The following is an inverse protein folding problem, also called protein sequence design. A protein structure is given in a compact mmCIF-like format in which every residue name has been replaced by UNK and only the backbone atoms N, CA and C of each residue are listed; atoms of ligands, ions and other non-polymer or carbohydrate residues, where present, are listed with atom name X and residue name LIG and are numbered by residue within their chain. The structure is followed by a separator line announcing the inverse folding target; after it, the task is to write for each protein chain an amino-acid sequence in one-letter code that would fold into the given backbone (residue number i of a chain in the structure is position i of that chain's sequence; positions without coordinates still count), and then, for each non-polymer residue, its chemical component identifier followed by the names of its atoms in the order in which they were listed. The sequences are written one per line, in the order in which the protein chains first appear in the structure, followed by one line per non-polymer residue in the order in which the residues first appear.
data_IF_624990122651
#
_entry.id   IF_624990122651
#
_cell.length_a   1.000
_cell.length_b   1.000
_cell.length_c   1.000
_cell.angle_alpha   90.00
_cell.angle_beta   90.00
_cell.angle_gamma   90.00
#
_symmetry.space_group_name_H-M   'P 1'
#
loop_
_entity.id
_entity.type
_entity.pdbx_description
1 polymer ?
#
# COMPACT_ATOMS: atom_id res chain seq x y z
N UNK A 1 -10.54 -8.67 4.30
CA UNK A 1 -10.06 -9.50 5.42
C UNK A 1 -11.32 -9.67 6.73
N UNK A 2 -10.54 -8.24 7.47
CA UNK A 2 -11.17 -8.13 8.97
C UNK A 2 -13.08 -8.27 9.33
N UNK A 3 -13.95 -8.40 8.41
CA UNK A 3 -15.21 -8.23 8.52
C UNK A 3 -15.59 -7.15 9.35
N UNK A 4 -15.19 -6.05 9.42
CA UNK A 4 -15.62 -4.56 9.64
C UNK A 4 -16.60 -3.84 9.11
N UNK A 5 -16.43 -4.06 7.50
CA UNK A 5 -17.94 -3.50 7.13
C UNK A 5 -18.02 -4.41 5.51
N UNK A 6 -19.56 -4.35 5.24
CA UNK A 6 -19.78 -4.71 4.14
C UNK A 6 -20.11 -3.88 2.70
N UNK A 7 -18.87 -3.93 2.23
CA UNK A 7 -19.53 -3.50 0.31
C UNK A 7 -20.22 -3.71 -0.59
N UNK A 8 -20.44 -2.99 -1.56
CA UNK A 8 -21.59 -3.50 -2.62
C UNK A 8 -20.40 -4.72 -3.15
N UNK A 9 -21.71 -5.71 -3.89
CA UNK A 9 -20.54 -6.81 -4.71
C UNK A 9 -19.58 -6.65 -5.74
N UNK A 10 -20.02 -5.17 -6.58
CA UNK A 10 -19.15 -4.93 -7.42
C UNK A 10 -18.33 -3.48 -7.12
N UNK A 11 -18.04 -3.35 -6.17
CA UNK A 11 -17.19 -1.81 -5.74
C UNK A 11 -15.92 -2.21 -6.08
N UNK A 12 -14.90 -3.35 -6.42
CA UNK A 12 -14.01 -3.95 -6.45
C UNK A 12 -13.06 -2.69 -5.68
N UNK A 13 -11.95 -2.62 -6.37
CA UNK A 13 -10.23 -2.16 -5.56
C UNK A 13 -10.68 -0.63 -5.74
N UNK A 14 -11.42 0.39 -6.58
CA UNK A 14 -11.65 1.53 -6.47
C UNK A 14 -13.49 1.90 -5.72
N UNK A 15 -13.53 1.18 -4.58
CA UNK A 15 -14.68 1.62 -3.88
C UNK A 15 -14.41 2.53 -2.63
N UNK A 16 -15.62 3.05 -2.72
CA UNK A 16 -15.45 4.66 -1.41
C UNK A 16 -16.17 4.11 -0.63
N UNK A 17 -16.46 5.03 0.50
CA UNK A 17 -17.09 5.32 1.49
C UNK A 17 -18.98 5.00 0.89
N UNK A 18 -19.40 5.78 0.01
CA UNK A 18 -20.47 5.20 -0.87
C UNK A 18 -20.75 3.96 -1.13
N UNK A 19 -19.57 3.25 -1.31
CA UNK A 19 -19.87 1.61 -1.29
C UNK A 19 -20.44 0.53 -0.29
N UNK A 20 -20.05 1.27 0.73
CA UNK A 20 -20.55 0.58 2.56
C UNK A 20 -22.26 0.65 2.43
N UNK A 21 -22.18 -0.64 2.56
CA UNK A 21 -23.79 -1.53 2.89
C UNK A 21 -24.15 -1.76 4.08
N UNK A 22 -23.28 -2.49 4.98
CA UNK A 22 -23.08 -2.52 6.30
C UNK A 22 -21.90 -1.98 7.08
N UNK A 23 -22.14 -1.04 7.99
CA UNK A 23 -21.59 -0.74 8.83
C UNK A 23 -21.85 -0.95 11.09
N UNK A 24 -21.68 -1.92 10.94
CA UNK A 24 -22.10 -2.49 12.60
C UNK A 24 -21.62 -1.31 12.80
N UNK A 25 -20.50 -1.42 13.61
CA UNK A 25 -19.41 -0.52 14.34
C UNK A 25 -19.85 0.75 14.18
N UNK A 26 -21.18 1.45 13.49
CA UNK A 26 -20.89 2.59 12.74
C UNK A 26 -19.26 3.56 12.81
N UNK A 27 -18.45 3.47 12.14
CA UNK A 27 -17.17 3.77 12.16
C UNK A 27 -17.13 5.26 11.11
N UNK A 28 -16.56 6.28 11.98
CA UNK A 28 -16.78 7.16 11.23
C UNK A 28 -15.20 7.94 10.22
N UNK A 29 -15.68 7.77 9.02
CA UNK A 29 -14.39 8.25 7.81
C UNK A 29 -14.40 9.58 7.82
N UNK A 30 -12.73 9.66 8.02
CA UNK A 30 -12.16 11.30 7.55
C UNK A 30 -11.11 11.05 6.64
N UNK A 31 -11.17 11.52 5.57
CA UNK A 31 -10.17 11.40 4.22
C UNK A 31 -9.58 12.90 4.19
N UNK A 32 -8.41 12.27 4.18
CA UNK A 32 -6.98 13.16 4.57
C UNK A 32 -6.20 13.13 3.22
N UNK A 33 -5.34 13.91 2.81
CA UNK A 33 -3.75 13.70 2.14
C UNK A 33 -3.03 12.25 2.76
N UNK A 34 -2.40 11.61 2.15
CA UNK A 34 -1.66 10.54 2.77
C UNK A 34 -0.50 11.02 3.32
N UNK A 35 0.36 12.26 3.00
CA UNK A 35 1.37 11.99 3.80
C UNK A 35 0.76 13.19 5.19
N UNK A 36 -0.40 13.41 5.61
CA UNK A 36 -1.00 13.79 6.86
C UNK A 36 -1.12 12.64 7.40
N UNK A 37 -1.51 11.36 7.70
CA UNK A 37 -2.10 10.29 8.02
C UNK A 37 -1.31 10.32 9.12
N UNK A 38 0.16 10.10 9.43
CA UNK A 38 1.11 9.65 10.68
C UNK A 38 0.93 10.77 11.40
N UNK A 39 0.72 11.64 11.39
CA UNK A 39 0.63 12.84 11.85
C UNK A 39 -0.77 13.32 12.49
N UNK A 40 -1.74 12.95 12.17
CA UNK A 40 -3.25 12.34 12.44
C UNK A 40 -3.61 11.68 13.56
N UNK A 41 -2.85 10.79 13.48
CA UNK A 41 -2.53 9.29 14.31
C UNK A 41 -3.36 9.59 15.52
N UNK A 42 -2.99 10.21 16.64
CA UNK A 42 -3.09 10.57 18.05
C UNK A 42 -4.66 11.43 17.76
N UNK A 43 -5.36 11.85 17.08
CA UNK A 43 -6.50 12.06 16.64
C UNK A 43 -7.33 11.56 16.52
N UNK A 44 -6.96 10.21 15.91
CA UNK A 44 -8.16 9.29 15.74
C UNK A 44 -7.88 7.53 16.40
N UNK A 45 -8.74 6.77 16.23
CA UNK A 45 -8.66 5.49 17.20
C UNK A 45 -7.79 4.60 16.01
N UNK A 46 -7.84 4.86 14.76
CA UNK A 46 -6.80 3.80 13.75
C UNK A 46 -7.01 5.59 12.27
N UNK A 47 -5.93 4.76 11.93
CA UNK A 47 -5.39 5.47 10.73
C UNK A 47 -5.14 3.83 9.62
N UNK A 48 -5.17 4.30 8.70
CA UNK A 48 -4.97 3.50 7.44
C UNK A 48 -3.95 3.86 6.62
N UNK A 49 -2.32 4.03 6.43
CA UNK A 49 -1.43 3.98 6.30
C UNK A 49 -0.90 3.46 4.89
N UNK A 50 -0.37 4.27 4.22
CA UNK A 50 0.45 3.81 3.07
C UNK A 50 1.79 3.52 3.73
N UNK A 51 2.96 2.43 3.26
CA UNK A 51 3.56 1.99 3.67
C UNK A 51 4.79 3.23 3.86
N UNK A 52 5.27 3.84 2.40
CA UNK A 52 6.01 4.43 2.61
C UNK A 52 6.13 5.80 3.64
N UNK A 53 5.25 6.19 4.25
CA UNK A 53 4.69 7.70 4.86
C UNK A 53 4.70 6.68 6.23
N UNK A 54 4.59 5.53 6.40
CA UNK A 54 4.60 4.56 7.84
C UNK A 54 5.71 4.53 8.17
N UNK A 55 6.63 4.33 7.35
CA UNK A 55 8.42 4.15 7.41
C UNK A 55 9.10 5.31 7.64
N UNK A 56 8.33 6.57 6.87
CA UNK A 56 9.12 7.81 6.96
C UNK A 56 8.85 8.24 8.48
N UNK A 57 7.82 8.20 9.15
CA UNK A 57 6.79 8.54 10.34
C UNK A 57 7.58 7.69 11.28
N UNK A 58 8.40 6.80 10.88
CA UNK A 58 8.99 5.82 12.01
C UNK A 58 7.92 4.78 12.42
N UNK A 59 6.70 4.56 12.50
CA UNK A 59 5.96 3.23 12.46
C UNK A 59 6.25 1.81 11.97
N UNK A 60 6.29 0.84 12.22
CA UNK A 60 6.78 0.20 11.92
C UNK A 60 5.28 -1.19 11.82
N UNK A 61 5.66 -2.06 10.56
CA UNK A 61 4.73 -3.12 9.89
C UNK A 61 3.91 -4.14 11.66
N UNK A 62 5.21 -4.09 12.19
CA UNK A 62 5.29 -5.12 13.36
C UNK A 62 4.05 -4.24 14.62
N UNK A 63 3.71 -2.95 14.31
CA UNK A 63 2.97 -2.03 15.41
C UNK A 63 1.49 -1.99 14.52
N UNK A 64 1.56 -2.81 13.41
CA UNK A 64 0.11 -2.36 12.38
C UNK A 64 -0.85 -3.27 13.14
N UNK A 65 -2.28 -2.96 13.58
CA UNK A 65 -3.43 -3.71 14.15
C UNK A 65 -3.93 -4.88 12.91
N UNK A 66 -3.67 -4.38 11.58
CA UNK A 66 -3.76 -5.23 10.49
C UNK A 66 -3.00 -4.50 9.36
N UNK A 67 -2.48 -5.60 8.43
CA UNK A 67 -1.74 -5.69 7.29
C UNK A 67 -2.56 -6.04 6.43
N UNK A 68 -2.67 -5.29 4.75
CA UNK A 68 -3.22 -5.71 3.67
C UNK A 68 -2.61 -7.39 3.57
N UNK A 69 -3.27 -8.40 3.10
CA UNK A 69 -2.79 -9.88 2.70
C UNK A 69 -1.37 -9.41 1.23
N UNK A 70 -0.81 -9.81 1.49
CA UNK A 70 0.42 -10.03 0.19
C UNK A 70 0.03 -10.74 -1.05
N UNK A 71 -1.15 -11.35 -1.12
CA UNK A 71 -1.96 -12.55 -2.00
C UNK A 71 -3.21 -12.02 -2.44
N UNK A 72 -3.47 -12.35 -3.73
CA UNK A 72 -4.48 -11.70 -4.74
C UNK A 72 -4.74 -10.30 -5.50
N UNK A 73 -5.39 -9.70 -5.20
CA UNK A 73 -5.75 -8.81 -6.48
C UNK A 73 -5.13 -7.59 -6.24
N UNK A 74 -5.59 -7.10 -4.66
CA UNK A 74 -4.46 -6.54 -4.27
C UNK A 74 -3.16 -6.13 -4.27
N UNK A 75 -2.66 -6.86 -4.07
CA UNK A 75 -0.75 -7.24 -3.94
C UNK A 75 -0.88 -7.51 -5.13
N UNK A 76 -1.21 -7.93 -6.71
CA UNK A 76 -1.11 -7.31 -8.09
C UNK A 76 -1.26 -6.18 -8.89
N UNK A 77 -2.02 -5.26 -7.95
CA UNK A 77 -2.75 -4.03 -8.28
C UNK A 77 -1.54 -3.00 -7.58
N UNK A 78 -1.59 -3.33 -6.57
CA UNK A 78 -0.93 -1.76 -5.85
C UNK A 78 0.68 -2.18 -5.75
N UNK A 79 1.68 -3.30 -7.30
CA UNK A 79 3.08 -3.63 -7.42
C UNK A 79 3.25 -1.87 -7.54
N UNK A 80 4.32 -1.71 -6.46
CA UNK A 80 4.91 -0.49 -7.14
C UNK A 80 5.81 -0.22 -8.30
N UNK A 81 6.07 0.57 -9.43
CA UNK A 81 6.70 0.42 -10.55
C UNK A 81 7.48 1.71 -11.08
N UNK A 82 8.44 1.33 -11.74
CA UNK A 82 9.04 2.36 -12.85
C UNK A 82 7.83 3.08 -13.49
N UNK A 83 7.85 4.54 -13.54
CA UNK A 83 6.91 4.93 -14.70
C UNK A 83 8.03 5.89 -15.38
N UNK A 84 7.47 5.63 -17.01
CA UNK A 84 8.14 7.10 -17.60
C UNK A 84 7.41 7.29 -18.77
N UNK A 85 7.68 8.17 -19.56
CA UNK A 85 6.84 9.06 -20.82
C UNK A 85 6.83 7.76 -21.83
N UNK A 86 5.75 7.69 -22.63
CA UNK A 86 5.81 6.79 -23.89
C UNK A 86 6.94 6.89 -24.61
N UNK A 87 7.74 7.56 -25.02
CA UNK A 87 8.39 7.91 -26.11
C UNK A 87 10.00 7.70 -25.46
N UNK A 88 10.22 7.47 -23.96
CA UNK A 88 11.38 6.24 -23.16
C UNK A 88 10.65 5.12 -22.82
N UNK A 89 9.92 4.24 -23.34
CA UNK A 89 9.49 3.10 -22.96
C UNK A 89 10.37 1.86 -23.20
N UNK A 90 11.71 2.28 -24.31
CA UNK A 90 12.39 1.34 -24.82
C UNK A 90 13.51 1.95 -24.69
N UNK A 91 13.27 3.19 -23.95
CA UNK A 91 14.83 3.91 -23.24
C UNK A 91 16.10 2.50 -22.48
N UNK A 92 17.34 2.31 -23.01
CA UNK A 92 18.28 1.09 -22.45
C UNK A 92 18.62 1.33 -21.22
N UNK A 93 18.45 2.20 -20.50
CA UNK A 93 18.75 3.03 -19.31
C UNK A 93 17.69 2.59 -18.32
N UNK A 94 16.62 3.20 -19.01
CA UNK A 94 15.60 2.56 -18.15
C UNK A 94 14.86 1.20 -18.01
N UNK A 95 15.42 0.49 -18.78
CA UNK A 95 15.13 -0.81 -19.20
C UNK A 95 16.21 -1.70 -17.99
N UNK A 96 17.74 -1.23 -18.09
CA UNK A 96 18.79 -2.00 -17.04
C UNK A 96 18.45 -1.47 -15.96
N UNK A 97 17.62 -0.09 -15.65
CA UNK A 97 17.51 0.17 -14.14
C UNK A 97 16.17 -0.73 -13.90
N UNK A 98 15.47 -1.23 -14.59
CA UNK A 98 14.44 -2.34 -14.37
C UNK A 98 15.24 -3.69 -13.68
N UNK A 99 15.75 -3.97 -14.84
CA UNK A 99 16.30 -4.89 -14.55
C UNK A 99 17.28 -5.12 -13.21
N UNK A 100 18.05 -4.12 -12.70
CA UNK A 100 18.87 -4.02 -11.58
C UNK A 100 17.59 -3.96 -10.06
N UNK A 101 16.62 -3.48 -10.72
CA UNK A 101 15.86 -3.23 -9.25
C UNK A 101 15.24 -4.58 -9.03
N UNK A 102 14.57 -5.38 -10.21
CA UNK A 102 14.51 -6.77 -9.93
C UNK A 102 15.69 -8.02 -9.84
N UNK A 103 16.65 -7.43 -9.65
CA UNK A 103 17.76 -8.26 -9.32
C UNK A 103 17.53 -8.75 -8.56
N UNK A 104 18.26 -10.33 -7.82
CA UNK A 104 18.15 -11.13 -6.54
C UNK A 104 19.02 -9.87 -5.51
N UNK A 105 19.78 -8.86 -5.09
CA UNK A 105 20.53 -8.52 -5.19
C UNK A 105 19.47 -7.63 -3.74
N UNK A 106 18.78 -6.57 -4.82
CA UNK A 106 17.89 -5.95 -4.47
C UNK A 106 16.92 -6.47 -3.75
N UNK A 107 16.20 -7.67 -4.50
CA UNK A 107 15.06 -8.31 -3.45
C UNK A 107 15.58 -9.08 -2.06
N UNK A 108 16.90 -9.66 -2.09
CA UNK A 108 17.67 -9.44 -0.78
C UNK A 108 17.54 -8.23 0.24
N UNK A 109 18.29 -7.43 -0.36
CA UNK A 109 18.12 -5.71 0.41
C UNK A 109 16.88 -5.57 0.78
N UNK A 110 16.01 -5.38 0.30
CA UNK A 110 14.23 -5.29 0.74
C UNK A 110 13.75 -6.12 1.74
N UNK A 111 14.23 -7.47 0.99
CA UNK A 111 13.90 -8.57 2.41
C UNK A 111 14.69 -8.72 3.54
N UNK A 112 15.60 -7.63 3.97
CA UNK A 112 16.53 -7.60 4.58
C UNK A 112 16.00 -6.74 5.72
N UNK A 113 15.61 -5.40 5.38
CA UNK A 113 16.01 -4.22 5.47
C UNK A 113 14.42 -4.01 6.34
N UNK A 114 13.34 -3.90 5.46
CA UNK A 114 12.33 -3.36 5.72
C UNK A 114 11.49 -4.55 6.86
N UNK A 115 11.59 -5.30 7.33
CA UNK A 115 11.00 -6.40 8.28
C UNK A 115 9.47 -6.87 7.66
N UNK A 116 9.17 -6.94 6.36
CA UNK A 116 8.20 -7.39 5.85
C UNK A 116 7.34 -6.15 5.27
N UNK A 117 7.33 -5.11 5.73
CA UNK A 117 6.89 -3.65 5.45
C UNK A 117 7.11 -3.47 3.75
N UNK A 118 8.11 -3.61 2.95
CA UNK A 118 8.04 -3.79 1.93
C UNK A 118 8.62 -5.25 1.29
N UNK A 119 7.95 -5.59 0.09
CA UNK A 119 7.54 -7.12 -0.26
C UNK A 119 8.26 -6.91 -2.01
N UNK A 120 9.39 -7.45 -2.37
CA UNK A 120 9.63 -7.88 -3.81
C UNK A 120 8.80 -8.19 -4.85
N UNK A 121 8.73 -7.66 -5.97
CA UNK A 121 7.79 -8.01 -6.82
C UNK A 121 8.61 -8.98 -7.99
N UNK A 122 8.82 -10.28 -7.66
CA UNK A 122 9.52 -11.39 -8.36
C UNK A 122 8.84 -11.96 -9.41
#
# INVERSE_FOLDING_TARGET
QEGLLTLKEDAGINATIEDIVENPRNIQFKELAPEQLVAALPDVDVAVINGNYAIEGGLHVSEALAVEANDGLAAETYGNIIATSPDKADDPALLALVEVLQGKEISDYINSTYDGAVVPLN
#
